data_IF_930031981212
#
_entry.id   IF_930031981212
#
_cell.length_a   1.000
_cell.length_b   1.000
_cell.length_c   1.000
_cell.angle_alpha   90.00
_cell.angle_beta   90.00
_cell.angle_gamma   90.00
#
_symmetry.space_group_name_H-M   'P 1'
#
loop_
_entity.id
_entity.type
_entity.pdbx_description
1 polymer ?
#
# COMPACT_ATOMS: atom_id res chain seq x y z
N UNK A 1 20.15 67.76 -11.17
CA UNK A 1 19.19 67.06 -10.24
C UNK A 1 17.85 66.48 -10.45
N UNK A 2 17.79 65.11 -10.77
CA UNK A 2 17.01 64.49 -11.16
C UNK A 2 16.60 63.21 -10.28
N UNK A 3 15.29 63.45 -9.65
CA UNK A 3 15.11 62.39 -8.33
C UNK A 3 14.18 61.28 -8.96
N UNK A 4 15.02 60.25 -8.95
CA UNK A 4 14.10 58.86 -8.70
C UNK A 4 13.57 58.51 -8.21
N UNK A 5 12.17 58.27 -7.99
CA UNK A 5 11.37 57.75 -6.84
C UNK A 5 11.16 55.90 -7.52
N UNK A 6 11.56 55.53 -6.25
CA UNK A 6 11.36 54.08 -5.85
C UNK A 6 9.79 53.86 -5.38
N UNK A 7 9.20 53.28 -6.23
CA UNK A 7 8.05 53.01 -5.79
C UNK A 7 8.53 51.75 -5.06
N UNK A 8 8.32 51.09 -3.86
CA UNK A 8 8.23 49.63 -3.92
C UNK A 8 6.60 49.09 -3.46
N UNK A 9 6.45 48.46 -4.81
CA UNK A 9 5.27 47.27 -4.55
C UNK A 9 5.57 46.45 -4.01
N UNK A 10 4.53 46.27 -2.94
CA UNK A 10 4.18 45.65 -1.77
C UNK A 10 3.06 44.81 -2.41
N UNK A 11 3.60 43.27 -3.12
CA UNK A 11 3.09 42.34 -3.44
C UNK A 11 2.47 41.40 -2.00
N UNK A 12 1.09 41.69 -1.77
CA UNK A 12 0.74 40.70 -0.53
C UNK A 12 0.66 39.39 -1.13
N UNK A 13 0.82 38.41 -1.04
CA UNK A 13 0.48 36.90 -1.19
C UNK A 13 -0.34 36.21 -0.67
N UNK A 14 -1.77 36.20 -1.07
CA UNK A 14 -2.57 35.87 -0.15
C UNK A 14 -2.03 33.76 0.59
N UNK A 15 -1.92 34.14 1.64
CA UNK A 15 -1.67 32.65 2.29
C UNK A 15 -3.44 32.03 2.31
N UNK A 16 -3.58 31.44 1.29
CA UNK A 16 -4.99 30.46 1.65
C UNK A 16 -4.17 29.25 2.29
N UNK A 17 -4.48 29.65 3.84
CA UNK A 17 -4.69 28.70 5.09
C UNK A 17 -6.04 27.88 4.70
N UNK A 18 -5.99 26.27 4.47
CA UNK A 18 -6.75 25.28 4.76
C UNK A 18 -6.95 25.72 5.86
N UNK A 19 -8.17 26.09 6.69
CA UNK A 19 -8.98 25.91 7.76
C UNK A 19 -8.82 24.84 8.19
N UNK A 20 -8.54 23.92 9.16
CA UNK A 20 -8.62 22.67 9.17
C UNK A 20 -10.27 22.65 9.89
N UNK A 21 -11.28 22.07 9.61
CA UNK A 21 -12.34 22.13 10.29
C UNK A 21 -11.92 21.07 11.70
N UNK A 22 -12.84 21.17 12.96
CA UNK A 22 -11.99 20.95 13.87
C UNK A 22 -12.67 18.88 14.06
N UNK A 23 -11.88 18.48 14.20
CA UNK A 23 -12.46 16.78 14.04
C UNK A 23 -13.73 16.77 15.11
N UNK A 24 -14.47 15.87 14.88
CA UNK A 24 -15.93 15.94 15.94
C UNK A 24 -15.20 15.02 17.34
N UNK A 25 -15.32 15.72 18.44
CA UNK A 25 -14.90 14.55 19.89
C UNK A 25 -15.31 12.85 19.83
N UNK A 26 -14.42 12.63 19.96
CA UNK A 26 -15.35 11.40 20.26
C UNK A 26 -15.79 11.20 21.66
N UNK A 27 -16.85 10.97 21.99
CA UNK A 27 -17.56 10.44 23.37
C UNK A 27 -17.11 10.16 24.22
N UNK A 28 -16.90 9.32 24.36
CA UNK A 28 -16.30 8.32 25.04
C UNK A 28 -14.61 7.97 25.14
N UNK A 29 -13.74 8.95 24.86
CA UNK A 29 -12.55 8.75 24.77
C UNK A 29 -11.52 7.83 25.79
N UNK A 30 -11.72 8.07 27.02
CA UNK A 30 -11.22 7.01 27.97
C UNK A 30 -11.35 5.66 28.13
N UNK A 31 -12.67 5.11 27.05
CA UNK A 31 -13.26 4.12 26.94
C UNK A 31 -12.87 3.05 26.15
N UNK A 32 -12.33 3.90 25.00
CA UNK A 32 -11.46 3.75 24.02
C UNK A 32 -10.36 3.69 23.87
N UNK A 33 -9.74 4.30 24.98
CA UNK A 33 -8.26 4.25 25.00
C UNK A 33 -7.77 2.73 25.85
N UNK A 34 -8.46 2.43 27.40
CA UNK A 34 -8.57 1.90 27.27
C UNK A 34 -9.62 0.32 26.94
N UNK A 35 -10.13 0.31 25.76
CA UNK A 35 -10.44 -0.74 24.86
C UNK A 35 -8.67 -1.07 24.03
N UNK A 36 -8.13 -0.26 23.95
CA UNK A 36 -6.92 -0.11 22.78
C UNK A 36 -5.67 -0.67 23.62
N UNK A 37 -5.78 -0.58 25.10
CA UNK A 37 -4.75 -0.94 25.89
C UNK A 37 -5.14 -2.45 25.67
N UNK A 38 -6.19 -3.37 25.85
CA UNK A 38 -7.01 -4.39 25.82
C UNK A 38 -6.25 -4.91 24.40
N UNK A 39 -6.43 -4.39 22.92
CA UNK A 39 -6.51 -4.84 21.84
C UNK A 39 -4.71 -4.75 21.46
N UNK A 40 -3.76 -3.95 22.53
CA UNK A 40 -2.88 -3.92 21.79
C UNK A 40 -2.50 -5.04 22.39
N UNK A 41 -2.55 -5.64 23.73
CA UNK A 41 -1.93 -7.20 24.28
C UNK A 41 -3.05 -8.07 23.31
N UNK A 42 -3.46 -8.31 23.37
CA UNK A 42 -4.69 -9.17 22.17
C UNK A 42 -3.72 -9.57 20.83
N UNK A 43 -3.36 -8.38 20.13
CA UNK A 43 -2.98 -8.10 18.55
C UNK A 43 -1.57 -8.08 18.70
N UNK A 44 -0.55 -8.44 20.37
CA UNK A 44 1.35 -8.90 20.32
C UNK A 44 0.63 -9.89 20.17
N UNK A 45 -0.36 -10.90 21.56
CA UNK A 45 -0.71 -12.37 21.51
C UNK A 45 -0.93 -13.05 19.76
N UNK A 46 -2.34 -12.53 19.23
CA UNK A 46 -2.19 -12.88 17.76
C UNK A 46 -1.05 -13.27 17.15
N UNK A 47 -0.08 -12.63 16.89
CA UNK A 47 0.84 -13.26 16.16
C UNK A 47 2.27 -13.59 17.13
N UNK A 48 2.25 -13.56 18.08
CA UNK A 48 3.43 -13.74 19.10
C UNK A 48 3.01 -15.51 19.84
N UNK A 49 1.91 -15.51 19.96
CA UNK A 49 2.15 -16.70 20.82
C UNK A 49 1.97 -18.29 20.41
N UNK A 50 3.22 -18.80 21.01
CA UNK A 50 3.55 -20.22 20.75
C UNK A 50 2.12 -21.23 20.20
N UNK A 51 0.89 -20.76 20.80
CA UNK A 51 0.30 -22.12 20.06
C UNK A 51 -0.76 -21.61 19.11
N UNK A 52 -0.93 -22.15 18.02
CA UNK A 52 -2.19 -21.72 17.00
C UNK A 52 -3.75 -21.26 18.00
N UNK A 53 -4.13 -22.29 19.05
CA UNK A 53 -5.20 -22.31 19.76
C UNK A 53 -5.42 -21.28 20.73
N UNK A 54 -3.75 -20.68 21.10
CA UNK A 54 -4.13 -19.18 22.05
C UNK A 54 -4.17 -17.88 21.39
N UNK A 55 -3.24 -18.11 19.49
CA UNK A 55 -3.41 -16.76 18.27
C UNK A 55 -4.67 -17.27 18.06
N UNK A 56 -5.62 -18.19 17.54
CA UNK A 56 -6.91 -18.40 17.45
C UNK A 56 -8.10 -17.21 18.44
N UNK A 57 -7.19 -18.06 19.71
CA UNK A 57 -8.30 -17.57 21.02
C UNK A 57 -8.05 -15.87 20.95
N UNK A 58 -7.05 -15.30 20.96
CA UNK A 58 -6.49 -14.08 20.97
C UNK A 58 -7.28 -13.43 20.16
N UNK A 59 -7.30 -13.57 18.43
CA UNK A 59 -7.84 -13.20 17.56
C UNK A 59 -9.47 -13.29 17.90
N UNK A 60 -10.12 -14.12 18.33
CA UNK A 60 -11.27 -14.00 19.25
C UNK A 60 -11.74 -13.20 19.51
N UNK A 61 -11.02 -12.71 20.73
CA UNK A 61 -11.06 -11.99 21.55
C UNK A 61 -11.07 -10.51 20.85
N UNK A 62 -10.14 -10.19 20.32
CA UNK A 62 -9.06 -9.30 19.28
C UNK A 62 -10.54 -8.64 18.61
N UNK A 63 -11.19 -9.03 18.10
CA UNK A 63 -12.60 -9.31 16.92
C UNK A 63 -13.16 -8.25 18.07
N UNK A 64 -13.74 -8.68 19.77
CA UNK A 64 -14.95 -8.80 20.03
C UNK A 64 -14.59 -7.35 20.88
N UNK A 65 -13.74 -7.11 21.27
CA UNK A 65 -12.92 -5.73 22.02
C UNK A 65 -13.17 -4.64 20.90
N UNK A 66 -12.45 -4.81 19.59
CA UNK A 66 -12.56 -3.86 18.27
C UNK A 66 -13.41 -3.31 18.01
N UNK A 67 -14.76 -4.39 17.88
CA UNK A 67 -16.03 -4.09 17.55
C UNK A 67 -16.55 -3.15 18.85
N UNK A 68 -16.62 -3.47 20.06
CA UNK A 68 -16.86 -2.21 21.22
C UNK A 68 -16.29 -1.54 20.91
N UNK A 69 -14.93 -1.17 20.96
CA UNK A 69 -14.17 0.51 20.63
C UNK A 69 -14.69 0.88 19.18
N UNK A 70 -15.15 0.56 18.20
CA UNK A 70 -15.85 1.16 17.15
C UNK A 70 -16.86 1.44 16.81
N UNK A 71 -17.86 0.54 18.06
CA UNK A 71 -19.25 1.54 18.89
C UNK A 71 -19.29 2.83 19.29
N UNK A 72 -18.46 3.21 19.91
CA UNK A 72 -17.92 4.57 20.46
C UNK A 72 -18.36 5.70 19.19
N UNK A 73 -18.96 6.55 19.20
CA UNK A 73 -19.32 7.64 18.14
C UNK A 73 -18.47 8.79 18.34
N UNK A 74 -18.19 8.37 16.56
CA UNK A 74 -16.83 9.01 16.01
C UNK A 74 -15.61 8.50 16.21
N UNK A 75 -15.89 7.00 16.46
CA UNK A 75 -14.59 6.36 16.46
C UNK A 75 -13.88 6.54 15.37
N UNK A 76 -13.94 7.02 14.46
CA UNK A 76 -13.43 6.78 12.70
C UNK A 76 -12.28 7.50 13.45
N UNK A 77 -12.36 8.50 13.88
CA UNK A 77 -11.05 9.81 14.04
C UNK A 77 -10.06 9.09 14.96
N UNK A 78 -10.40 8.02 15.62
CA UNK A 78 -9.41 7.20 17.08
C UNK A 78 -8.39 6.12 16.05
N UNK A 79 -7.17 7.03 15.94
CA UNK A 79 -6.25 6.57 15.27
C UNK A 79 -5.59 4.71 15.66
N UNK A 80 -5.76 4.17 17.16
CA UNK A 80 -5.35 2.89 17.50
C UNK A 80 -3.91 2.98 17.46
N UNK A 81 -2.82 3.73 17.42
CA UNK A 81 -1.69 3.63 17.33
C UNK A 81 -0.84 2.60 18.29
N UNK A 82 -1.69 2.10 19.23
CA UNK A 82 -0.67 1.36 19.90
C UNK A 82 -1.10 -0.51 19.23
N UNK A 83 -1.87 0.07 18.39
CA UNK A 83 -2.28 -1.92 17.88
C UNK A 83 -1.28 -1.98 16.63
N UNK A 84 -0.39 -2.35 16.63
CA UNK A 84 1.29 -2.16 15.58
C UNK A 84 1.04 -3.52 14.63
N UNK A 85 0.16 -4.58 14.68
CA UNK A 85 0.39 -5.57 14.21
C UNK A 85 -1.29 -5.66 13.11
N UNK A 86 -1.69 -4.69 13.67
CA UNK A 86 -2.95 -4.70 12.71
C UNK A 86 -2.87 -3.34 11.99
N UNK A 87 -3.00 -3.57 10.31
CA UNK A 87 -3.32 -2.45 9.29
C UNK A 87 -4.70 -1.76 9.40
N UNK A 88 -3.64 -0.38 9.46
CA UNK A 88 -5.42 0.69 9.87
C UNK A 88 -4.77 1.70 8.79
N UNK A 89 -5.72 1.80 7.43
CA UNK A 89 -4.91 2.43 6.24
C UNK A 89 -6.67 3.65 6.01
N UNK A 90 -6.17 4.67 5.77
CA UNK A 90 -7.01 5.39 5.78
C UNK A 90 -7.06 6.06 3.75
N UNK A 91 -7.72 6.21 2.78
CA UNK A 91 -8.00 6.86 1.42
C UNK A 91 -7.44 8.60 2.11
N UNK A 92 -7.06 9.13 1.41
CA UNK A 92 -7.00 10.22 1.38
C UNK A 92 -8.11 11.57 1.50
N UNK A 93 -9.00 11.07 1.05
CA UNK A 93 -10.66 12.10 1.13
C UNK A 93 -10.92 11.73 2.74
N UNK A 94 -10.68 10.16 3.70
CA UNK A 94 -11.13 9.58 4.89
C UNK A 94 -12.79 9.90 4.82
N UNK A 95 -12.82 8.95 3.42
CA UNK A 95 -14.74 8.49 3.71
C UNK A 95 -14.59 6.89 4.38
N UNK A 96 -13.72 5.99 4.19
CA UNK A 96 -13.30 5.03 5.34
C UNK A 96 -12.24 4.75 5.69
N UNK A 97 -11.84 3.63 6.48
CA UNK A 97 -10.69 3.40 6.76
C UNK A 97 -10.78 1.73 6.60
N UNK A 98 -9.88 0.49 6.11
CA UNK A 98 -9.84 -0.56 6.28
C UNK A 98 -8.82 -0.94 7.24
N UNK A 99 -9.23 -1.85 8.33
CA UNK A 99 -8.40 -2.69 9.34
C UNK A 99 -8.27 -4.07 8.87
N UNK A 100 -6.75 -4.25 8.55
CA UNK A 100 -7.09 -5.30 8.05
C UNK A 100 -5.53 -6.05 8.81
N UNK A 101 -5.79 -7.85 9.34
CA UNK A 101 -4.84 -8.47 9.95
C UNK A 101 -4.68 -9.51 9.75
N UNK A 102 -3.30 -10.55 9.51
CA UNK A 102 -3.40 -11.47 9.22
C UNK A 102 -3.05 -12.65 10.64
N UNK A 103 -3.71 -13.90 10.74
CA UNK A 103 -3.28 -15.29 11.51
C UNK A 103 -2.17 -16.55 10.97
N UNK A 104 -1.23 -16.62 11.34
CA UNK A 104 -0.84 -17.63 10.77
C UNK A 104 -1.94 -19.09 11.51
N UNK A 105 -1.55 -19.77 10.86
CA UNK A 105 -2.12 -21.27 11.57
C UNK A 105 -1.31 -22.17 11.08
N UNK A 106 -0.68 -22.41 9.93
CA UNK A 106 0.42 -23.40 9.83
C UNK A 106 1.16 -22.59 8.53
N UNK A 107 2.64 -23.60 8.32
CA UNK A 107 3.40 -23.65 7.45
C UNK A 107 3.03 -22.82 5.98
N UNK A 108 1.56 -23.29 5.01
CA UNK A 108 0.72 -23.11 4.31
C UNK A 108 -0.54 -22.25 4.35
N UNK A 109 -0.73 -21.95 5.38
CA UNK A 109 -2.02 -21.90 5.88
C UNK A 109 -1.84 -20.26 6.65
N UNK A 110 -2.58 -18.99 6.06
CA UNK A 110 -2.82 -17.86 6.88
C UNK A 110 -4.35 -17.59 6.72
N UNK A 111 -5.28 -17.11 7.44
CA UNK A 111 -6.22 -16.69 7.72
C UNK A 111 -5.99 -15.39 7.80
N UNK A 112 -7.15 -14.51 6.98
CA UNK A 112 -7.03 -13.02 6.98
C UNK A 112 -8.28 -12.46 7.55
N UNK A 113 -8.43 -11.28 8.47
CA UNK A 113 -9.29 -10.39 9.00
C UNK A 113 -9.55 -9.08 8.44
N UNK A 114 -10.35 -8.45 7.90
CA UNK A 114 -10.90 -7.06 8.08
C UNK A 114 -11.75 -6.78 7.95
N UNK A 115 -12.20 -5.26 7.90
CA UNK A 115 -13.42 -4.86 7.93
C UNK A 115 -12.72 -3.31 7.76
N UNK A 116 -13.89 -3.14 6.59
CA UNK A 116 -14.03 -1.11 6.69
C UNK A 116 -14.83 -0.39 7.40
N UNK A 117 -14.63 -0.04 8.12
CA UNK A 117 -15.41 1.73 8.79
C UNK A 117 -15.92 2.75 7.87
N UNK A 118 -16.85 2.96 8.11
CA UNK A 118 -17.48 4.42 7.15
C UNK A 118 -16.80 5.32 7.86
N UNK A 119 -16.78 6.70 7.51
CA UNK A 119 -16.76 7.99 8.28
C UNK A 119 -18.46 8.27 8.36
N UNK A 120 -18.45 7.41 9.62
CA UNK A 120 -20.23 8.02 9.81
C UNK A 120 -20.05 8.24 11.79
N UNK A 121 -20.59 8.90 12.30
CA UNK A 121 -20.87 9.51 13.24
C UNK A 121 -21.55 7.84 14.52
N UNK A 122 -22.29 7.44 13.64
CA UNK A 122 -22.49 5.89 14.53
C UNK A 122 -21.33 4.92 13.34
N UNK A 123 -21.57 3.64 13.86
CA UNK A 123 -21.02 2.67 13.90
C UNK A 123 -21.53 2.03 12.37
N UNK A 124 -21.12 2.35 10.94
CA UNK A 124 -21.39 1.39 10.13
C UNK A 124 -20.29 0.64 9.25
N UNK A 125 -20.29 -0.34 9.17
CA UNK A 125 -18.94 -1.17 9.17
C UNK A 125 -19.22 -2.34 8.30
N UNK A 126 -17.99 -2.85 6.79
CA UNK A 126 -18.03 -4.19 6.09
C UNK A 126 -17.60 -4.96 6.87
N UNK A 127 -17.71 -5.75 7.84
CA UNK A 127 -16.62 -7.31 7.86
C UNK A 127 -16.73 -7.86 6.71
N UNK A 128 -14.89 -8.26 6.16
CA UNK A 128 -14.34 -8.56 5.29
C UNK A 128 -14.32 -10.40 5.65
N UNK A 129 -14.88 -11.37 5.32
CA UNK A 129 -14.86 -12.75 5.73
C UNK A 129 -13.83 -13.11 4.69
N UNK A 130 -12.43 -13.88 5.01
CA UNK A 130 -11.51 -13.83 4.30
C UNK A 130 -12.24 -15.49 3.17
N UNK A 131 -11.84 -15.67 1.98
CA UNK A 131 -12.04 -16.93 1.06
C UNK A 131 -10.82 -16.85 0.19
N UNK A 132 -9.49 -16.00 0.80
CA UNK A 132 -8.53 -16.30 -0.11
C UNK A 132 -8.34 -17.96 -0.66
N UNK A 133 -8.47 -18.85 0.15
CA UNK A 133 -8.26 -20.32 -0.37
C UNK A 133 -9.12 -21.11 -1.51
N UNK A 134 -10.38 -20.27 -1.14
CA UNK A 134 -11.78 -20.85 -2.73
C UNK A 134 -11.36 -19.90 -3.43
N UNK A 135 -10.39 -18.81 -3.94
CA UNK A 135 -10.41 -17.85 -4.91
C UNK A 135 -9.17 -18.66 -6.37
N UNK A 136 -9.77 -19.32 -7.15
CA UNK A 136 -9.03 -19.56 -8.05
C UNK A 136 -7.84 -18.74 -8.69
N UNK A 137 -8.54 -18.12 -8.98
CA UNK A 137 -8.28 -17.22 -10.21
C UNK A 137 -8.24 -15.86 -9.66
N UNK A 138 -7.63 -15.35 -8.70
CA UNK A 138 -7.58 -14.03 -7.96
C UNK A 138 -7.60 -12.72 -9.12
N UNK A 139 -6.95 -12.78 -10.14
CA UNK A 139 -6.84 -12.04 -11.76
C UNK A 139 -7.86 -12.03 -11.71
N UNK A 140 -8.95 -12.67 -12.23
CA UNK A 140 -10.44 -12.37 -12.63
C UNK A 140 -11.26 -12.26 -11.80
N UNK A 141 -11.23 -12.11 -10.55
CA UNK A 141 -12.19 -12.73 -9.51
C UNK A 141 -12.91 -11.07 -8.94
N UNK A 142 -14.17 -10.75 -9.83
CA UNK A 142 -14.82 -9.75 -8.87
C UNK A 142 -15.62 -10.49 -7.54
N UNK A 143 -15.20 -9.71 -6.33
CA UNK A 143 -15.20 -10.44 -5.05
C UNK A 143 -16.10 -9.08 -4.36
N UNK A 144 -16.41 -9.67 -3.08
CA UNK A 144 -17.78 -8.64 -2.42
C UNK A 144 -17.13 -8.85 -1.00
N UNK A 145 -17.66 -8.01 0.00
CA UNK A 145 -17.17 -8.06 1.25
C UNK A 145 -17.64 -10.17 2.39
N UNK A 146 -18.52 -10.68 1.53
CA UNK A 146 -18.58 -11.81 2.17
C UNK A 146 -17.56 -13.51 1.61
N UNK A 147 -17.04 -12.92 0.47
CA UNK A 147 -15.99 -13.88 -0.31
C UNK A 147 -14.31 -13.21 -0.42
N UNK A 148 -13.96 -11.91 0.54
CA UNK A 148 -13.11 -11.04 0.73
C UNK A 148 -11.57 -12.09 0.07
N UNK A 149 -10.87 -11.32 -0.94
CA UNK A 149 -9.75 -12.31 -1.11
C UNK A 149 -9.16 -12.33 -0.03
N UNK A 150 -9.12 -11.99 1.09
CA UNK A 150 -7.67 -11.75 2.41
C UNK A 150 -6.29 -11.19 2.08
N UNK A 151 -6.25 -9.97 3.07
CA UNK A 151 -4.90 -9.44 2.70
C UNK A 151 -4.35 -8.47 3.77
N UNK A 152 -2.91 -8.20 3.98
CA UNK A 152 -2.79 -7.11 4.54
C UNK A 152 -2.58 -5.85 3.58
N UNK A 153 -3.80 -4.85 3.97
CA UNK A 153 -3.39 -3.48 2.83
C UNK A 153 -2.70 -2.52 3.58
N UNK A 154 -1.70 -1.92 2.84
CA UNK A 154 -0.57 -1.10 3.07
C UNK A 154 -0.87 0.10 2.50
N UNK A 155 -1.21 0.33 1.50
CA UNK A 155 -2.03 1.29 1.19
C UNK A 155 -3.25 1.31 0.19
N UNK A 156 -3.84 3.35 0.21
CA UNK A 156 -5.05 3.06 -0.34
C UNK A 156 -5.17 4.70 -1.39
N UNK A 157 -5.23 4.40 -2.60
CA UNK A 157 -5.02 5.77 -2.98
C UNK A 157 -6.50 5.94 -3.67
N UNK A 158 -7.14 6.83 -4.52
CA UNK A 158 -8.24 7.20 -4.82
C UNK A 158 -7.88 6.50 -6.86
N UNK A 159 -9.17 6.71 -7.14
CA UNK A 159 -8.66 5.78 -8.80
C UNK A 159 -8.66 7.24 -9.15
N UNK A 160 -8.13 7.64 -10.70
CA UNK A 160 -7.64 8.49 -11.44
C UNK A 160 -9.03 9.44 -11.80
N UNK A 161 -9.84 8.64 -12.39
CA UNK A 161 -11.01 9.43 -13.05
C UNK A 161 -12.56 9.00 -12.50
N UNK A 162 -12.91 8.45 -11.17
CA UNK A 162 -13.83 7.66 -10.60
C UNK A 162 -13.74 8.32 -9.02
N UNK A 163 -14.87 9.02 -8.45
CA UNK A 163 -15.39 9.28 -7.05
C UNK A 163 -15.61 8.41 -7.06
N UNK A 164 -15.00 7.56 -5.45
CA UNK A 164 -15.58 6.66 -4.69
C UNK A 164 -15.01 5.11 -5.31
N UNK A 165 -14.22 5.05 -5.83
CA UNK A 165 -13.26 3.97 -6.41
C UNK A 165 -11.75 4.10 -5.79
N UNK A 166 -10.59 3.41 -5.33
CA UNK A 166 -10.05 3.27 -4.78
C UNK A 166 -9.08 2.36 -5.24
N UNK A 167 -7.44 2.65 -5.74
CA UNK A 167 -6.77 1.47 -5.51
C UNK A 167 -5.91 0.90 -4.37
N UNK A 168 -5.88 -0.72 -3.83
CA UNK A 168 -5.91 -0.73 -2.95
C UNK A 168 -4.72 -1.91 -2.42
N UNK A 169 -3.41 -1.51 -2.20
CA UNK A 169 -2.38 -2.05 -2.43
C UNK A 169 -2.25 -3.22 -1.58
N UNK A 170 -2.09 -4.62 -1.46
CA UNK A 170 -2.19 -5.93 -0.90
C UNK A 170 -1.32 -6.62 -0.78
N UNK A 171 -0.75 -7.21 0.15
CA UNK A 171 0.24 -8.14 0.60
C UNK A 171 -0.36 -9.40 1.16
N UNK A 172 0.21 -10.70 0.38
CA UNK A 172 -0.54 -11.61 0.85
C UNK A 172 0.21 -13.17 0.93
N UNK A 173 0.39 -13.52 2.12
CA UNK A 173 1.57 -14.51 3.26
C UNK A 173 1.27 -15.71 2.10
N UNK A 174 0.52 -15.91 1.71
CA UNK A 174 -0.07 -16.98 0.50
C UNK A 174 0.63 -18.26 1.11
N UNK A 175 1.77 -18.58 0.71
CA UNK A 175 2.22 -20.08 1.52
C UNK A 175 4.05 -19.82 1.58
N UNK A 176 4.55 -21.04 2.03
CA UNK A 176 6.13 -21.29 2.84
C UNK A 176 6.64 -20.43 1.83
N UNK A 177 7.32 -21.05 0.73
CA UNK A 177 8.31 -20.35 -0.41
C UNK A 177 7.80 -19.26 -0.81
N UNK A 178 6.22 -19.36 -1.26
CA UNK A 178 5.99 -17.94 -2.55
C UNK A 178 4.78 -17.05 -1.46
N UNK A 179 5.33 -15.90 -1.51
CA UNK A 179 4.53 -14.87 -1.46
C UNK A 179 4.12 -13.71 -1.90
N UNK A 180 2.50 -13.07 -2.41
CA UNK A 180 1.35 -12.33 -3.32
C UNK A 180 2.07 -10.59 -2.99
N UNK A 181 1.61 -10.45 -3.71
CA UNK A 181 1.48 -8.79 -3.67
C UNK A 181 0.85 -8.39 -4.48
N UNK A 182 -0.90 -7.35 -4.52
CA UNK A 182 -1.57 -7.10 -5.79
C UNK A 182 -1.67 -5.33 -5.50
N UNK A 183 -2.13 -5.19 -6.78
CA UNK A 183 -3.34 -3.83 -6.91
C UNK A 183 -4.58 -4.59 -6.91
N UNK A 184 -5.89 -3.91 -6.48
CA UNK A 184 -6.71 -4.20 -6.51
C UNK A 184 -7.72 -3.07 -6.66
N UNK A 185 -9.42 -2.99 -6.71
CA UNK A 185 -9.69 -1.74 -6.77
C UNK A 185 -10.88 -2.16 -6.12
N UNK A 186 -11.27 -1.14 -4.77
CA UNK A 186 -12.66 -0.88 -3.90
C UNK A 186 -13.20 -0.30 -4.72
N UNK A 187 -14.33 -0.41 -4.50
CA UNK A 187 -15.53 0.19 -4.87
C UNK A 187 -16.68 0.14 -4.35
N UNK A 188 -17.59 0.88 -4.41
CA UNK A 188 -19.23 0.50 -3.17
C UNK A 188 -20.32 1.09 -4.41
N UNK A 189 -20.58 -0.39 -4.78
CA UNK A 189 -22.34 -0.79 -5.51
C UNK A 189 -23.24 -0.85 -3.95
N UNK A 190 -24.16 -0.21 -4.67
CA UNK A 190 -25.29 0.08 -3.70
C UNK A 190 -24.78 -0.08 -2.37
N UNK A 191 -23.85 0.53 -1.32
CA UNK A 191 -23.19 0.72 -0.46
C UNK A 191 -22.49 -0.06 -0.23
N UNK A 192 -22.51 -1.59 -0.96
CA UNK A 192 -21.63 -2.52 -0.33
C UNK A 192 -20.22 -2.71 -0.76
N UNK A 193 -18.91 -3.01 -0.02
CA UNK A 193 -17.89 -3.13 -1.23
C UNK A 193 -17.96 -4.26 -1.83
N UNK A 194 -17.19 -3.74 -3.21
CA UNK A 194 -16.60 -4.60 -4.26
C UNK A 194 -15.16 -4.51 -4.53
N UNK A 195 -15.15 -5.77 -4.91
CA UNK A 195 -13.32 -5.68 -4.77
C UNK A 195 -12.97 -6.37 -6.65
N UNK A 196 -11.86 -5.52 -7.45
CA UNK A 196 -12.11 -6.33 -8.57
C UNK A 196 -12.55 -5.36 -9.58
N UNK A 197 -11.51 -4.71 -10.70
CA UNK A 197 -12.13 -3.97 -11.99
C UNK A 197 -11.37 -4.31 -12.99
N UNK A 198 -11.53 -4.48 -14.26
CA UNK A 198 -10.87 -4.75 -15.34
C UNK A 198 -10.09 -4.04 -15.94
N UNK A 199 -9.18 -3.54 -15.35
CA UNK A 199 -8.35 -1.90 -15.74
C UNK A 199 -6.99 -2.27 -15.68
N UNK A 200 -6.53 -3.48 -14.94
CA UNK A 200 -5.00 -3.20 -14.90
C UNK A 200 -4.22 -4.25 -16.73
N UNK A 201 -3.51 -3.80 -17.25
CA UNK A 201 -2.97 -4.34 -18.62
C UNK A 201 -1.43 -5.32 -17.90
N UNK A 202 -1.77 -6.48 -17.85
CA UNK A 202 -0.17 -7.20 -17.27
C UNK A 202 -0.04 -8.29 -18.49
N UNK A 203 1.57 -7.60 -18.71
CA UNK A 203 2.52 -9.02 -19.51
C UNK A 203 1.85 -10.54 -19.40
N UNK A 204 1.32 -11.28 -20.11
CA UNK A 204 1.72 -12.40 -20.15
C UNK A 204 2.75 -13.17 -20.68
N UNK A 205 3.27 -12.77 -21.92
CA UNK A 205 4.52 -13.05 -22.15
C UNK A 205 4.70 -12.09 -23.15
N UNK A 206 5.99 -12.16 -23.38
CA UNK A 206 6.80 -10.80 -24.48
C UNK A 206 5.90 -10.19 -25.41
N UNK A 207 5.83 -9.16 -25.02
CA UNK A 207 5.12 -8.34 -26.06
C UNK A 207 3.26 -9.02 -26.20
N UNK A 208 2.68 -9.54 -25.39
CA UNK A 208 1.88 -9.86 -25.12
C UNK A 208 1.13 -9.92 -23.86
N UNK A 209 -0.06 -8.70 -23.42
CA UNK A 209 -0.79 -8.02 -22.48
C UNK A 209 -1.91 -8.82 -22.16
N UNK A 210 -3.12 -8.60 -21.37
CA UNK A 210 -4.30 -9.02 -20.82
C UNK A 210 -4.57 -7.91 -20.14
N UNK A 211 -5.92 -7.53 -20.09
CA UNK A 211 -6.64 -6.88 -19.00
C UNK A 211 -6.98 -7.77 -17.79
N UNK A 212 -6.70 -7.61 -16.55
CA UNK A 212 -7.21 -8.06 -15.36
C UNK A 212 -7.54 -7.52 -14.09
N UNK A 213 -8.55 -8.19 -13.67
CA UNK A 213 -9.32 -7.67 -12.28
C UNK A 213 -8.47 -7.33 -11.19
N UNK A 214 -7.66 -7.54 -11.10
CA UNK A 214 -6.37 -7.81 -9.94
C UNK A 214 -5.80 -7.65 -10.28
N UNK A 215 -4.31 -6.96 -10.34
CA UNK A 215 -2.52 -7.01 -10.29
C UNK A 215 -2.04 -7.88 -9.44
N UNK A 216 -1.64 -9.29 -10.06
CA UNK A 216 -0.88 -10.28 -8.54
C UNK A 216 0.45 -10.32 -9.04
N UNK A 217 1.37 -10.02 -7.77
CA UNK A 217 2.76 -10.23 -8.33
C UNK A 217 2.78 -11.19 -7.33
N UNK A 218 3.32 -12.91 -8.07
CA UNK A 218 3.72 -14.01 -6.83
C UNK A 218 5.33 -13.82 -7.52
N UNK A 219 5.88 -14.06 -6.11
CA UNK A 219 7.34 -14.17 -5.77
C UNK A 219 7.54 -14.91 -4.52
N UNK A 220 9.13 -15.63 -4.61
CA UNK A 220 9.85 -16.02 -3.84
C UNK A 220 9.43 -15.74 -2.58
N UNK A 221 9.43 -16.39 -1.29
CA UNK A 221 9.10 -16.29 0.03
C UNK A 221 10.68 -15.51 0.91
N UNK A 222 11.53 -15.56 0.32
CA UNK A 222 13.38 -14.73 0.53
C UNK A 222 13.25 -13.92 -0.12
N UNK A 223 12.63 -13.50 -1.41
CA UNK A 223 12.57 -12.05 -1.86
C UNK A 223 12.15 -11.21 -1.80
N UNK A 224 12.27 -9.61 -1.70
CA UNK A 224 11.69 -8.87 -1.14
C UNK A 224 11.62 -7.54 -2.47
N UNK A 225 9.88 -8.12 -2.81
CA UNK A 225 9.28 -7.15 -4.12
C UNK A 225 8.31 -5.76 -3.87
N UNK A 226 9.32 -4.78 -4.78
CA UNK A 226 8.31 -3.70 -4.20
C UNK A 226 6.66 -3.71 -5.13
N UNK A 227 5.83 -3.20 -4.53
CA UNK A 227 4.76 -2.98 -5.54
C UNK A 227 3.95 -1.35 -4.67
N UNK A 228 4.05 -0.13 -5.81
CA UNK A 228 3.18 0.83 -4.75
C UNK A 228 3.55 1.76 -5.92
N UNK A 229 2.17 2.70 -5.63
CA UNK A 229 2.36 3.64 -6.68
C UNK A 229 3.29 4.95 -6.33
N UNK A 230 3.85 5.36 -7.34
CA UNK A 230 5.04 6.62 -7.05
C UNK A 230 4.57 7.60 -7.93
N UNK A 231 4.75 8.42 -6.72
CA UNK A 231 3.97 9.89 -7.14
C UNK A 231 4.67 10.91 -8.08
N UNK A 232 6.06 10.61 -8.17
CA UNK A 232 6.67 11.25 -8.93
C UNK A 232 6.67 10.87 -10.25
N UNK A 233 6.29 9.79 -10.83
CA UNK A 233 5.66 9.19 -11.95
C UNK A 233 5.16 9.21 -11.94
N UNK A 234 4.05 9.14 -11.44
CA UNK A 234 2.32 9.03 -11.41
C UNK A 234 1.70 7.56 -11.89
N UNK A 235 3.03 6.71 -11.22
CA UNK A 235 2.53 5.43 -11.87
C UNK A 235 2.42 4.04 -10.53
N UNK A 236 2.01 2.84 -10.93
CA UNK A 236 2.02 2.15 -9.98
C UNK A 236 3.72 1.41 -10.33
N UNK A 237 4.56 1.35 -9.91
CA UNK A 237 5.90 0.70 -9.64
C UNK A 237 6.26 -1.18 -9.32
N UNK A 238 6.13 -1.72 -10.01
CA UNK A 238 7.03 -2.67 -9.32
C UNK A 238 8.29 -3.29 -9.62
N UNK A 239 9.08 -4.32 -9.11
CA UNK A 239 10.35 -5.29 -9.46
C UNK A 239 9.81 -6.03 -10.63
N UNK A 240 10.43 -5.63 -12.00
CA UNK A 240 10.49 -6.44 -12.73
C UNK A 240 10.79 -8.59 -12.01
N UNK A 241 10.19 -9.19 -12.73
CA UNK A 241 9.91 -10.38 -11.81
C UNK A 241 10.71 -11.22 -13.22
N UNK A 242 11.44 -12.40 -12.67
CA UNK A 242 12.05 -13.71 -13.99
C UNK A 242 12.35 -14.86 -12.73
N UNK A 243 11.88 -15.70 -13.76
CA UNK A 243 11.62 -17.05 -13.63
C UNK A 243 13.05 -18.05 -13.30
N UNK A 244 13.70 -18.11 -12.05
CA UNK A 244 14.52 -18.58 -11.49
C UNK A 244 14.60 -20.36 -11.39
N UNK A 245 15.45 -21.14 -11.50
CA UNK A 245 15.37 -22.31 -10.61
C UNK A 245 15.15 -22.21 -9.29
N UNK A 246 14.30 -23.21 -8.64
CA UNK A 246 13.93 -23.08 -7.31
C UNK A 246 14.72 -23.83 -6.32
N UNK A 247 15.32 -23.28 -5.07
CA UNK A 247 15.96 -23.95 -4.29
C UNK A 247 15.02 -24.72 -3.36
N UNK A 248 14.19 -24.96 -3.31
CA UNK A 248 13.20 -25.52 -2.57
C UNK A 248 12.51 -27.06 -3.24
N UNK A 249 11.94 -28.20 -2.71
CA UNK A 249 11.48 -29.17 -3.19
C UNK A 249 10.35 -28.67 -3.65
N UNK A 250 9.73 -29.63 -4.54
CA UNK A 250 8.50 -29.63 -5.37
C UNK A 250 8.07 -28.48 -5.84
N UNK A 251 8.80 -27.74 -6.19
CA UNK A 251 8.88 -26.51 -6.78
C UNK A 251 10.04 -26.26 -7.90
N UNK A 252 9.97 -26.62 -9.49
CA UNK A 252 11.00 -26.26 -10.07
C UNK A 252 11.33 -24.71 -10.52
N UNK A 253 10.22 -23.55 -11.09
CA UNK A 253 10.75 -22.50 -10.70
C UNK A 253 9.99 -21.41 -9.96
N UNK A 254 10.73 -20.21 -9.74
CA UNK A 254 10.10 -19.38 -8.72
C UNK A 254 10.70 -18.04 -9.21
N UNK A 255 9.55 -17.15 -9.20
CA UNK A 255 9.41 -15.37 -9.71
C UNK A 255 10.49 -14.72 -8.58
N UNK A 256 11.68 -14.18 -8.79
CA UNK A 256 12.59 -13.11 -8.14
C UNK A 256 12.76 -12.03 -8.96
N UNK A 257 13.12 -10.88 -8.03
CA UNK A 257 13.28 -9.98 -8.68
C UNK A 257 14.82 -9.54 -9.68
N UNK A 258 15.08 -8.91 -10.50
CA UNK A 258 16.43 -9.13 -11.35
C UNK A 258 17.20 -7.69 -10.83
N UNK A 259 16.33 -6.75 -11.06
CA UNK A 259 16.54 -5.08 -10.43
C UNK A 259 15.80 -4.03 -11.39
N UNK A 260 15.59 -4.67 -12.32
CA UNK A 260 14.83 -3.55 -13.00
C UNK A 260 13.44 -3.49 -12.33
N UNK A 261 13.07 -2.27 -12.87
CA UNK A 261 11.70 -1.77 -12.44
C UNK A 261 10.70 -1.66 -14.00
N UNK A 262 9.34 -2.18 -13.43
CA UNK A 262 8.67 -2.21 -14.38
C UNK A 262 7.48 -1.14 -13.78
N UNK A 263 6.50 -0.95 -14.61
CA UNK A 263 5.67 0.35 -13.75
C UNK A 263 4.40 0.31 -14.86
N UNK A 264 2.68 0.56 -14.39
CA UNK A 264 1.78 1.11 -14.64
C UNK A 264 1.78 2.60 -15.06
N UNK A 265 1.32 3.20 -16.36
CA UNK A 265 0.62 4.63 -16.02
C UNK A 265 -0.71 4.05 -16.63
N UNK A 266 -1.79 5.44 -15.94
CA UNK A 266 -3.39 5.07 -16.33
C UNK A 266 -3.49 6.19 -17.69
N UNK A 267 -4.01 5.75 -18.50
CA UNK A 267 -4.90 5.80 -20.17
C UNK A 267 -5.70 5.48 -20.13
N UNK A 268 -6.73 6.00 -20.56
CA UNK A 268 -7.95 5.65 -21.03
C UNK A 268 -8.59 4.75 -20.24
N UNK A 269 -8.68 4.76 -18.75
CA UNK A 269 -8.99 4.26 -18.06
C UNK A 269 -8.81 2.77 -17.86
N UNK A 270 -7.25 2.25 -17.91
CA UNK A 270 -6.38 1.21 -17.89
C UNK A 270 -5.50 2.04 -17.82
N UNK A 271 -4.59 1.04 -16.28
CA UNK A 271 -3.71 1.66 -16.19
C UNK A 271 -2.23 0.26 -16.90
N UNK A 272 -1.89 0.86 -18.02
CA UNK A 272 -1.16 -0.03 -19.39
C UNK A 272 0.07 -0.04 -18.95
N UNK A 273 0.66 -1.27 -19.02
CA UNK A 273 1.66 -1.97 -18.79
C UNK A 273 2.77 -1.35 -19.57
N UNK A 274 4.09 -0.57 -18.91
CA UNK A 274 5.53 -0.08 -18.95
C UNK A 274 6.37 -0.97 -18.49
N UNK A 275 7.24 -1.74 -19.20
CA UNK A 275 8.34 -2.50 -19.21
C UNK A 275 9.72 -1.50 -19.17
N UNK A 276 10.79 -1.85 -17.79
CA UNK A 276 11.86 -1.03 -17.55
C UNK A 276 11.16 0.81 -17.95
N UNK A 277 10.83 1.25 -16.77
CA UNK A 277 10.56 2.51 -16.63
C UNK A 277 11.63 3.25 -16.63
N UNK A 278 13.43 3.43 -16.09
CA UNK A 278 14.46 3.36 -15.88
C UNK A 278 15.08 3.14 -16.84
N UNK A 279 14.74 3.45 -18.82
CA UNK A 279 15.59 3.21 -19.89
C UNK A 279 16.85 3.80 -20.07
N UNK A 280 17.10 5.08 -19.67
CA UNK A 280 18.09 5.89 -19.48
C UNK A 280 19.54 4.96 -19.55
N UNK A 281 20.32 4.88 -20.88
CA UNK A 281 21.34 4.36 -21.03
C UNK A 281 21.98 5.56 -20.85
N UNK A 282 23.13 5.99 -19.57
CA UNK A 282 24.27 6.90 -19.27
C UNK A 282 25.09 6.80 -20.32
N UNK A 283 25.36 7.66 -20.76
CA UNK A 283 27.07 7.34 -21.85
C UNK A 283 27.84 7.74 -20.65
N UNK A 284 27.85 8.71 -20.04
CA UNK A 284 29.06 8.68 -18.76
C UNK A 284 28.08 8.38 -17.32
N UNK A 285 29.20 8.02 -15.96
CA UNK A 285 28.35 8.27 -14.84
C UNK A 285 28.42 9.35 -14.15
N UNK A 286 27.60 9.54 -13.45
CA UNK A 286 27.45 10.89 -13.01
C UNK A 286 28.59 11.39 -11.94
N UNK A 287 29.27 12.08 -12.90
CA UNK A 287 30.53 13.11 -11.83
C UNK A 287 30.16 13.62 -10.81
N UNK A 288 30.35 13.58 -9.63
CA UNK A 288 30.47 14.76 -8.47
C UNK A 288 30.50 15.90 -8.86
N UNK A 289 30.12 16.77 -8.49
CA UNK A 289 31.30 18.43 -9.14
C UNK A 289 31.60 18.98 -8.24
N UNK A 290 32.83 19.98 -7.97
CA UNK A 290 33.20 20.38 -9.46
C UNK A 290 34.67 19.23 -9.89
N UNK A 291 34.55 19.08 -11.40
CA UNK A 291 35.56 18.70 -12.03
C UNK A 291 36.78 20.13 -11.71
N UNK A 292 37.70 19.47 -10.91
CA UNK A 292 38.74 20.63 -10.98
C UNK A 292 39.21 20.72 -12.17
N UNK A 293 38.78 21.75 -12.83
CA UNK A 293 39.65 22.88 -13.88
C UNK A 293 41.01 22.75 -14.29
N UNK A 294 41.29 22.28 -15.19
CA UNK A 294 42.91 21.94 -15.56
C UNK A 294 44.13 22.83 -14.89
N UNK A 295 44.70 23.53 -13.51
CA UNK A 295 44.93 23.50 -12.96
C UNK A 295 46.01 23.08 -12.75
N UNK A 296 46.91 23.07 -14.00
CA UNK A 296 48.52 22.52 -13.63
C UNK A 296 49.53 22.85 -12.36
N UNK A 297 48.77 22.58 -11.47
CA UNK A 297 48.90 22.83 -9.99
C UNK A 297 49.63 21.59 -9.36
N UNK A 298 50.60 21.67 -9.60
CA UNK A 298 51.70 20.32 -9.03
C UNK A 298 50.63 19.62 -7.60
N UNK A 299 51.41 18.65 -6.74
CA UNK A 299 50.88 17.73 -5.88
C UNK A 299 51.18 19.01 -4.49
N UNK A 300 51.72 19.75 -5.03
CA UNK A 300 51.65 20.96 -3.51
C UNK A 300 51.46 21.81 -4.13
N UNK A 301 50.39 22.18 -4.87
CA UNK A 301 49.32 23.26 -5.10
C UNK A 301 50.17 24.48 -5.75
N UNK A 302 51.31 24.82 -6.69
CA UNK A 302 52.26 25.44 -7.17
C UNK A 302 51.93 25.42 -8.57
N UNK A 303 51.82 26.63 -9.16
CA UNK A 303 51.47 26.16 -10.84
C UNK A 303 52.83 26.13 -11.64
N UNK A 304 52.32 25.18 -12.56
CA UNK A 304 53.88 24.72 -13.21
C UNK A 304 54.44 26.09 -14.55
N UNK A 305 55.09 26.56 -13.81
CA UNK A 305 56.20 27.84 -14.89
C UNK A 305 56.14 26.74 -16.17
N UNK A 306 56.13 26.83 -17.41
CA UNK A 306 56.69 26.25 -18.36
C UNK A 306 58.07 26.32 -18.73
#
# INVERSE_FOLDING_TARGET
MRKVFWCCLIVAIPFFGKAQTPQPEIENLETIQTLEDTLAILSFAMVNDSTPVKRFASCQKFIKTLVQALKNENSFYYPFERIRTVSIIYPPDSTFRIFSWQLYVDINEYHYYGTIQMNEPELKMYPLIDRSGQVSNPESAILKKDNWYGALYYNVLPFPDSSGQYLLFGYDAFEFFNKRKFVDVLSFKTGEPVFGAPVFEKEVKKDETKIVDRFVLEYGSDAKVKLNYDKSLNMIVFDHLVLMASPYPDQDFMNVPDGDIDGMYYEDKIWKFKPRIYDQILEEPPRPAPVLDDNKKDIFGKDQKN
#
